data_IF_225893081038
#
_entry.id   IF_225893081038
#
_cell.length_a   1.000
_cell.length_b   1.000
_cell.length_c   1.000
_cell.angle_alpha   90.00
_cell.angle_beta   90.00
_cell.angle_gamma   90.00
#
_symmetry.space_group_name_H-M   'P 1'
#
loop_
_entity.id
_entity.type
_entity.pdbx_description
1 polymer ?
#
# COMPACT_ATOMS: atom_id res chain seq x y z
N UNK A 1 0.44 -26.16 12.82
CA UNK A 1 -0.36 -25.72 12.53
C UNK A 1 -1.47 -25.67 13.11
N UNK A 2 -2.16 -24.68 13.15
CA UNK A 2 -3.46 -24.91 13.75
C UNK A 2 -4.35 -23.85 12.89
N UNK A 3 -5.72 -23.64 12.86
CA UNK A 3 -6.81 -22.53 12.53
C UNK A 3 -7.44 -22.19 13.69
N UNK A 4 -7.66 -20.79 13.96
CA UNK A 4 -8.00 -19.84 14.85
C UNK A 4 -9.39 -19.59 14.38
N UNK A 5 -10.80 -18.80 15.06
CA UNK A 5 -11.51 -18.55 14.42
C UNK A 5 -11.09 -16.94 14.82
N UNK A 6 -10.84 -16.15 13.71
CA UNK A 6 -10.75 -14.55 13.46
C UNK A 6 -12.35 -13.64 13.26
N UNK A 7 -13.28 -13.88 13.96
CA UNK A 7 -14.39 -13.42 13.79
C UNK A 7 -14.35 -12.30 14.42
N UNK A 8 -13.70 -11.68 15.44
CA UNK A 8 -12.78 -10.43 15.96
C UNK A 8 -12.07 -9.65 14.71
N UNK A 9 -11.40 -10.14 13.98
CA UNK A 9 -10.83 -8.90 13.48
C UNK A 9 -11.54 -9.12 11.38
N UNK A 10 -12.44 -9.88 11.34
CA UNK A 10 -13.56 -9.27 10.54
C UNK A 10 -13.97 -8.40 10.34
N UNK A 11 -14.36 -7.80 8.80
CA UNK A 11 -14.91 -6.54 8.85
C UNK A 11 -13.86 -5.86 8.70
N UNK A 12 -12.78 -5.42 9.62
CA UNK A 12 -11.79 -4.57 9.84
C UNK A 12 -10.67 -4.23 8.78
N UNK A 13 -9.93 -3.08 8.77
CA UNK A 13 -8.70 -2.63 7.71
C UNK A 13 -7.89 -3.79 8.38
N UNK A 14 -6.86 -3.74 7.00
CA UNK A 14 -6.17 -4.46 7.01
C UNK A 14 -4.75 -4.25 8.34
N UNK A 15 -4.41 -2.93 8.94
CA UNK A 15 -3.58 -2.41 9.84
C UNK A 15 -4.47 -3.11 11.30
N UNK A 16 -5.47 -2.72 11.79
CA UNK A 16 -6.64 -3.36 13.07
C UNK A 16 -6.58 -4.99 12.67
N UNK A 17 -6.57 -5.46 11.31
CA UNK A 17 -6.82 -6.42 11.44
C UNK A 17 -5.35 -7.53 12.08
N UNK A 18 -3.92 -6.54 11.74
CA UNK A 18 -2.95 -7.36 11.55
C UNK A 18 -2.46 -7.05 12.86
N UNK A 19 -3.13 -6.16 13.87
CA UNK A 19 -2.49 -5.85 15.12
C UNK A 19 -3.34 -6.90 15.84
N UNK A 20 -4.62 -6.92 15.90
CA UNK A 20 -5.66 -7.81 16.45
C UNK A 20 -5.14 -9.19 16.21
N UNK A 21 -4.69 -10.12 15.34
CA UNK A 21 -4.27 -11.03 14.71
C UNK A 21 -2.76 -11.29 15.85
N UNK A 22 -1.95 -10.39 15.65
CA UNK A 22 -0.78 -10.65 16.74
C UNK A 22 -1.02 -10.56 17.81
N UNK A 23 -1.59 -9.97 18.56
CA UNK A 23 -2.68 -9.65 19.67
C UNK A 23 -2.99 -10.95 20.00
N UNK A 24 -3.49 -11.74 19.82
CA UNK A 24 -4.34 -12.69 19.98
C UNK A 24 -3.17 -13.53 20.16
N UNK A 25 -2.06 -13.53 19.20
CA UNK A 25 -1.38 -15.16 19.90
C UNK A 25 -0.61 -14.87 20.68
N UNK A 26 -0.22 -13.47 20.90
CA UNK A 26 0.33 -12.98 22.17
C UNK A 26 2.31 -12.90 21.81
N UNK A 27 2.28 -13.21 20.90
CA UNK A 27 4.21 -13.28 20.37
C UNK A 27 3.82 -11.78 19.55
N UNK A 28 5.13 -10.67 19.82
CA UNK A 28 5.21 -9.49 19.59
C UNK A 28 6.01 -9.47 18.19
N UNK A 29 6.33 -10.25 17.84
CA UNK A 29 7.65 -10.59 16.65
C UNK A 29 7.05 -11.70 15.78
N UNK A 30 5.54 -12.02 15.79
CA UNK A 30 4.82 -12.34 14.52
C UNK A 30 4.34 -11.40 14.01
N UNK A 31 4.60 -12.84 12.61
CA UNK A 31 4.09 -11.98 10.87
C UNK A 31 2.97 -12.44 10.22
N UNK A 32 2.03 -11.04 10.52
CA UNK A 32 0.63 -11.36 9.70
C UNK A 32 0.61 -11.09 8.30
N UNK A 33 -0.08 -11.72 7.42
CA UNK A 33 0.06 -11.99 6.48
C UNK A 33 -1.81 -11.87 6.28
N UNK A 34 -2.24 -10.76 5.89
CA UNK A 34 -4.06 -10.71 5.91
C UNK A 34 -4.89 -9.74 4.62
N UNK A 35 -5.36 -10.36 4.55
CA UNK A 35 -6.79 -9.35 3.78
C UNK A 35 -7.83 -8.63 4.68
N UNK A 36 -7.57 -6.85 3.97
CA UNK A 36 -9.06 -5.87 4.03
C UNK A 36 -10.39 -6.21 4.30
N UNK A 37 -11.15 -5.24 3.83
CA UNK A 37 -12.56 -5.64 3.76
C UNK A 37 -12.71 -5.98 2.48
N UNK A 38 -11.80 -5.63 1.08
CA UNK A 38 -11.76 -5.94 0.00
C UNK A 38 -11.83 -7.29 -0.40
N UNK A 39 -10.90 -7.95 0.21
CA UNK A 39 -10.50 -9.27 0.08
C UNK A 39 -12.10 -10.20 0.47
N UNK A 40 -12.67 -9.85 1.58
CA UNK A 40 -14.02 -10.65 2.26
C UNK A 40 -15.08 -10.26 1.50
N UNK A 41 -15.03 -9.33 0.72
CA UNK A 41 -16.17 -9.02 -0.66
C UNK A 41 -15.60 -9.31 -1.91
N UNK A 42 -14.61 -10.43 -2.13
CA UNK A 42 -14.42 -10.66 -2.89
C UNK A 42 -13.72 -10.07 -4.35
N UNK A 43 -13.50 -8.66 -4.33
CA UNK A 43 -12.90 -7.78 -5.18
C UNK A 43 -12.03 -8.17 -5.74
N UNK A 44 -11.85 -8.23 -7.37
CA UNK A 44 -11.11 -8.80 -7.73
C UNK A 44 -9.48 -7.99 -7.39
N UNK A 45 -9.44 -6.98 -7.17
CA UNK A 45 -8.20 -6.11 -7.25
C UNK A 45 -7.59 -6.40 -5.60
N UNK A 46 -8.34 -7.46 -4.78
CA UNK A 46 -8.21 -7.23 -3.34
C UNK A 46 -6.67 -8.03 -3.16
N UNK A 47 -6.03 -7.35 -2.27
CA UNK A 47 -4.52 -7.65 -2.04
C UNK A 47 -4.46 -8.53 -0.50
N UNK A 48 -3.30 -9.60 -0.25
CA UNK A 48 -2.46 -9.71 0.51
C UNK A 48 -1.77 -8.56 1.49
N UNK A 49 -2.13 -7.42 2.61
CA UNK A 49 -1.87 -6.95 3.04
C UNK A 49 -0.57 -7.96 4.52
N UNK A 50 0.56 -7.12 4.50
CA UNK A 50 1.49 -7.66 5.19
C UNK A 50 2.13 -6.61 6.41
N UNK A 51 2.69 -6.64 7.22
CA UNK A 51 4.02 -5.50 8.04
C UNK A 51 3.96 -4.05 8.28
N UNK A 52 2.43 -3.73 7.93
CA UNK A 52 1.75 -2.45 7.79
C UNK A 52 2.10 -2.21 6.00
N UNK A 53 3.41 -1.95 5.50
CA UNK A 53 3.57 -1.22 4.30
C UNK A 53 4.02 -2.23 3.30
N UNK A 54 3.48 -3.22 3.47
CA UNK A 54 3.91 -4.39 2.22
C UNK A 54 2.77 -5.12 1.45
N UNK A 55 2.52 -5.13 0.86
CA UNK A 55 1.11 -5.91 -0.08
C UNK A 55 1.69 -7.05 -0.82
N UNK A 56 1.22 -8.17 -1.32
CA UNK A 56 1.01 -9.08 -2.66
C UNK A 56 -0.53 -8.52 -3.17
N UNK A 57 0.15 -7.42 -4.03
CA UNK A 57 -0.77 -6.99 -5.08
C UNK A 57 -1.41 -7.67 -6.02
N UNK A 58 -2.47 -7.18 -6.60
CA UNK A 58 -2.82 -7.86 -8.46
C UNK A 58 -3.39 -8.89 -8.02
N UNK A 59 -3.67 -9.87 -6.59
CA UNK A 59 -4.70 -10.58 -6.88
C UNK A 59 -4.38 -11.32 -4.78
N UNK A 60 -5.29 -12.52 -5.21
CA UNK A 60 -4.75 -13.39 -3.60
C UNK A 60 -6.13 -12.97 -2.93
N UNK A 61 -6.51 -11.70 -2.00
CA UNK A 61 -7.37 -11.27 -1.21
C UNK A 61 -8.54 -11.82 -1.52
N UNK A 62 -8.88 -12.17 -2.80
CA UNK A 62 -10.60 -12.20 -2.61
C UNK A 62 -10.36 -13.70 -2.69
N UNK A 63 -9.76 -14.91 -3.08
CA UNK A 63 -9.17 -16.17 -3.07
C UNK A 63 -9.28 -16.55 -1.43
N UNK A 64 -8.33 -15.71 -0.71
CA UNK A 64 -8.36 -15.90 0.83
C UNK A 64 -10.00 -15.43 1.93
N UNK A 65 -10.73 -14.37 1.11
CA UNK A 65 -12.28 -14.15 1.45
C UNK A 65 -12.92 -14.91 1.05
N UNK A 66 -12.83 -15.65 -0.47
CA UNK A 66 -13.74 -16.91 -0.90
C UNK A 66 -13.12 -18.25 0.09
N UNK A 67 -12.27 -18.17 1.03
CA UNK A 67 -12.41 -19.79 1.78
C UNK A 67 -12.71 -19.29 3.46
N UNK A 68 -12.91 -17.89 4.05
CA UNK A 68 -13.07 -17.03 4.78
C UNK A 68 -11.77 -17.37 5.59
N UNK A 69 -11.23 -17.15 5.20
CA UNK A 69 -9.42 -17.23 5.71
C UNK A 69 -8.84 -15.39 5.84
N UNK A 70 -9.40 -14.92 6.91
CA UNK A 70 -8.99 -13.94 7.53
C UNK A 70 -7.05 -13.40 6.89
N UNK A 71 -6.46 -14.22 7.56
CA UNK A 71 -5.00 -14.40 7.62
C UNK A 71 -4.07 -15.44 8.23
N UNK A 72 -2.83 -15.40 8.01
CA UNK A 72 -1.98 -16.29 7.97
C UNK A 72 -1.48 -15.39 9.09
N UNK A 73 -0.68 -15.90 10.73
CA UNK A 73 -0.08 -15.46 11.42
C UNK A 73 1.30 -16.57 11.42
N UNK A 74 2.64 -16.15 11.67
CA UNK A 74 3.46 -16.49 11.65
C UNK A 74 4.60 -16.37 12.62
N UNK A 75 5.11 -17.45 13.39
CA UNK A 75 6.20 -17.11 13.92
C UNK A 75 7.16 -18.44 14.35
N UNK A 76 8.16 -17.65 14.11
CA UNK A 76 9.62 -19.22 14.03
C UNK A 76 10.85 -18.16 14.16
N UNK A 77 12.22 -19.09 14.81
CA UNK A 77 13.38 -18.67 15.54
C UNK A 77 13.87 -20.02 14.87
N UNK A 78 14.16 -20.67 13.88
CA UNK A 78 14.76 -21.56 13.17
C UNK A 78 15.87 -20.96 12.11
N UNK A 79 16.72 -21.20 12.09
CA UNK A 79 17.30 -20.54 10.85
C UNK A 79 18.08 -21.54 9.79
N UNK A 80 17.85 -21.51 8.87
CA UNK A 80 17.69 -22.23 7.39
C UNK A 80 19.34 -22.24 7.18
N UNK A 81 19.79 -23.47 7.08
CA UNK A 81 21.07 -24.40 6.43
C UNK A 81 21.83 -23.50 5.24
N UNK A 82 22.55 -23.12 5.87
CA UNK A 82 23.49 -22.32 4.66
C UNK A 82 24.82 -22.95 3.88
N UNK A 83 24.49 -23.30 2.59
CA UNK A 83 26.43 -24.22 2.42
C UNK A 83 27.34 -23.68 2.10
N UNK A 84 27.44 -22.17 2.54
CA UNK A 84 28.85 -21.58 2.23
C UNK A 84 28.75 -20.16 2.97
N UNK A 85 28.52 -20.17 4.03
CA UNK A 85 28.55 -19.11 4.77
C UNK A 85 29.16 -17.99 4.56
N UNK A 86 30.43 -17.89 4.07
CA UNK A 86 31.28 -16.76 4.16
C UNK A 86 30.94 -16.38 2.72
N UNK A 87 30.73 -17.47 1.45
CA UNK A 87 30.37 -16.49 0.66
C UNK A 87 28.83 -15.83 0.10
N UNK A 88 27.83 -16.13 1.37
CA UNK A 88 26.84 -15.83 1.67
C UNK A 88 27.27 -14.30 1.98
N UNK A 89 27.76 -13.97 2.69
CA UNK A 89 28.14 -12.86 3.55
C UNK A 89 28.77 -11.85 2.45
N UNK A 90 29.89 -11.84 1.71
CA UNK A 90 30.41 -11.67 0.96
C UNK A 90 29.76 -11.21 -0.44
N UNK A 91 28.57 -11.95 -1.10
CA UNK A 91 27.54 -11.42 -1.67
C UNK A 91 26.72 -10.51 -1.19
N UNK A 92 26.54 -10.87 -0.19
CA UNK A 92 25.59 -9.89 0.61
C UNK A 92 26.31 -8.29 0.78
N UNK A 93 27.36 -8.39 1.11
CA UNK A 93 28.05 -7.10 1.10
C UNK A 93 28.26 -5.91 0.04
N UNK A 94 28.55 -7.23 -1.12
CA UNK A 94 28.82 -6.65 -2.65
C UNK A 94 27.37 -6.19 -2.82
N UNK A 95 26.58 -6.70 -2.76
CA UNK A 95 25.04 -6.39 -2.87
C UNK A 95 24.69 -5.12 -2.45
N UNK A 96 24.90 -5.22 -1.06
CA UNK A 96 24.90 -3.47 -0.19
C UNK A 96 25.62 -2.25 -0.76
N UNK A 97 26.57 -2.67 -1.51
CA UNK A 97 27.33 -1.35 -2.12
C UNK A 97 26.53 -0.72 -3.36
N UNK A 98 25.71 -1.71 -4.08
CA UNK A 98 25.30 -1.37 -5.21
C UNK A 98 23.94 -1.01 -5.21
N UNK A 99 23.55 -0.79 -3.70
CA UNK A 99 21.94 -0.50 -3.77
C UNK A 99 21.91 1.14 -3.27
N UNK A 100 21.07 1.73 -4.38
CA UNK A 100 19.97 2.89 -4.08
C UNK A 100 19.25 2.92 -2.35
N UNK A 101 19.74 4.47 -2.12
CA UNK A 101 19.85 4.21 -0.57
C UNK A 101 18.71 5.47 -0.48
N UNK A 102 17.24 5.38 -0.40
CA UNK A 102 16.08 6.03 -0.37
C UNK A 102 16.47 7.33 0.70
N UNK A 103 16.33 8.77 0.81
CA UNK A 103 16.07 9.79 1.97
C UNK A 103 14.60 10.34 1.99
N UNK A 104 14.45 10.83 2.82
CA UNK A 104 13.30 11.69 2.90
C UNK A 104 12.63 12.34 1.59
N UNK A 105 13.74 13.01 1.27
CA UNK A 105 13.58 13.77 0.29
C UNK A 105 12.89 13.20 -1.15
N UNK A 106 13.33 12.06 -1.13
CA UNK A 106 12.42 11.19 -2.57
C UNK A 106 11.18 10.88 -2.12
N UNK A 107 10.41 10.87 -1.02
CA UNK A 107 9.29 10.87 -0.68
C UNK A 107 8.32 12.31 -0.44
N UNK A 108 8.79 13.61 -0.84
CA UNK A 108 8.31 14.69 -1.33
C UNK A 108 7.79 15.07 -2.71
N UNK A 109 8.33 13.68 -3.60
CA UNK A 109 8.37 14.59 -4.95
C UNK A 109 7.31 13.65 -5.50
N UNK A 110 6.86 14.08 -7.08
CA UNK A 110 6.38 13.28 -7.47
C UNK A 110 6.39 12.40 -8.27
N UNK A 111 5.41 10.88 -8.12
CA UNK A 111 5.22 9.58 -8.89
C UNK A 111 6.56 8.44 -9.07
N UNK A 112 5.54 7.51 -9.75
CA UNK A 112 6.74 6.47 -10.27
C UNK A 112 7.50 6.83 -11.18
N UNK A 113 6.49 7.59 -12.37
CA UNK A 113 7.28 8.15 -13.79
C UNK A 113 7.47 9.39 -14.61
N UNK A 114 7.75 9.98 -12.93
CA UNK A 114 7.97 11.28 -13.79
C UNK A 114 9.25 11.49 -14.53
N UNK A 115 10.25 10.31 -13.98
CA UNK A 115 11.50 10.53 -15.10
C UNK A 115 10.98 10.54 -16.63
N UNK A 116 10.06 9.74 -16.80
CA UNK A 116 9.73 9.61 -17.97
C UNK A 116 8.78 10.10 -18.73
N UNK A 117 8.09 11.11 -17.98
CA UNK A 117 7.30 12.57 -18.00
C UNK A 117 5.70 11.67 -18.73
N UNK A 118 5.53 10.47 -17.99
CA UNK A 118 4.60 9.35 -18.18
C UNK A 118 3.63 9.31 -16.43
N UNK A 119 3.57 10.62 -16.19
CA UNK A 119 2.33 10.17 -15.11
C UNK A 119 1.16 10.38 -15.43
N UNK A 120 0.29 9.40 -14.92
CA UNK A 120 -1.26 9.29 -15.27
C UNK A 120 -1.88 10.81 -14.63
N UNK A 121 -2.55 11.28 -15.10
CA UNK A 121 -3.38 12.36 -14.92
C UNK A 121 -5.32 12.04 -15.60
N UNK A 122 -6.17 12.28 -15.17
CA UNK A 122 -7.74 12.28 -15.85
C UNK A 122 -8.07 11.29 -16.64
N UNK A 123 -7.76 10.12 -15.90
CA UNK A 123 -7.19 8.57 -16.67
C UNK A 123 -7.49 8.28 -17.74
N UNK A 124 -5.68 8.78 -17.31
CA UNK A 124 -4.50 9.10 -18.44
C UNK A 124 -4.79 9.32 -19.91
N UNK A 125 -6.17 10.59 -19.49
CA UNK A 125 -6.01 11.56 -21.05
C UNK A 125 -4.64 12.69 -21.13
N UNK A 126 -4.14 12.62 -19.81
CA UNK A 126 -2.96 13.61 -19.71
C UNK A 126 -1.67 12.71 -18.95
N UNK A 127 -0.50 13.65 -19.23
CA UNK A 127 0.67 13.18 -18.14
C UNK A 127 0.71 14.67 -17.51
N UNK A 128 0.37 15.72 -17.47
CA UNK A 128 0.67 16.94 -17.01
C UNK A 128 0.32 16.91 -15.30
N UNK A 129 0.99 16.65 -14.59
CA UNK A 129 1.38 16.92 -12.71
C UNK A 129 1.90 18.46 -12.67
N UNK A 130 1.32 19.39 -12.28
CA UNK A 130 1.18 20.47 -12.11
C UNK A 130 2.15 20.70 -10.33
N UNK A 131 1.28 21.12 -9.33
CA UNK A 131 1.13 21.21 -8.05
C UNK A 131 0.64 19.92 -7.08
N UNK A 132 0.31 18.70 -8.02
CA UNK A 132 -0.30 17.54 -7.03
C UNK A 132 0.48 17.05 -6.05
N UNK A 133 1.49 17.78 -6.00
CA UNK A 133 2.63 16.87 -3.95
C UNK A 133 2.20 18.13 -3.44
N UNK A 134 1.88 19.66 -3.73
CA UNK A 134 1.90 20.46 -2.44
C UNK A 134 1.27 20.54 -1.31
N UNK A 135 1.93 20.68 -0.87
CA UNK A 135 1.76 20.36 1.00
C UNK A 135 2.42 19.06 1.52
N UNK A 136 3.39 18.13 0.89
CA UNK A 136 4.21 17.41 1.24
C UNK A 136 4.96 17.33 1.88
N UNK A 137 5.86 19.14 1.54
CA UNK A 137 7.19 19.47 2.21
C UNK A 137 6.74 19.88 3.57
N UNK A 138 5.48 19.58 4.61
CA UNK A 138 4.86 20.05 5.14
C UNK A 138 4.81 18.72 6.22
N UNK A 139 5.02 17.79 5.60
CA UNK A 139 4.67 16.40 6.37
C UNK A 139 5.69 15.81 7.23
N UNK A 140 5.16 14.77 8.00
CA UNK A 140 6.65 14.32 8.67
C UNK A 140 6.65 12.98 8.04
N UNK A 141 7.94 12.32 7.31
CA UNK A 141 8.55 11.28 6.79
C UNK A 141 8.73 10.09 7.26
N UNK A 142 8.78 9.42 7.85
CA UNK A 142 9.71 8.36 8.33
C UNK A 142 10.09 7.14 7.80
N UNK A 143 10.75 6.66 7.32
CA UNK A 143 11.53 5.57 6.28
C UNK A 143 11.74 4.44 7.41
N UNK A 144 11.61 3.45 6.67
CA UNK A 144 11.47 2.15 7.02
C UNK A 144 11.98 0.91 6.48
N UNK A 145 12.58 0.15 6.83
CA UNK A 145 13.41 -0.95 6.09
C UNK A 145 12.65 -2.61 5.86
N UNK A 146 12.96 -2.86 5.12
CA UNK A 146 12.51 -4.56 4.70
C UNK A 146 13.41 -5.35 6.18
N UNK A 147 13.50 -6.54 5.68
CA UNK A 147 14.40 -7.72 6.85
C UNK A 147 15.21 -7.22 5.68
N UNK A 148 16.74 -7.10 6.59
CA UNK A 148 17.69 -7.09 6.12
C UNK A 148 17.95 -5.95 4.78
N UNK A 149 17.40 -5.70 4.60
CA UNK A 149 17.42 -4.47 3.18
C UNK A 149 17.83 -3.06 3.51
N UNK A 150 18.63 -2.22 3.22
CA UNK A 150 19.56 -0.72 3.87
C UNK A 150 18.45 0.08 2.56
N UNK A 151 17.80 -0.56 2.06
CA UNK A 151 16.92 0.53 0.82
C UNK A 151 16.12 1.43 1.05
N UNK A 152 15.96 1.50 2.49
CA UNK A 152 14.96 2.09 3.17
C UNK A 152 13.40 2.50 2.04
N UNK A 153 12.91 2.00 1.21
CA UNK A 153 11.97 2.25 0.29
C UNK A 153 10.57 2.13 1.25
N UNK A 154 9.71 1.23 1.93
CA UNK A 154 8.75 1.76 2.79
C UNK A 154 8.84 2.60 3.32
N UNK A 155 8.16 3.57 4.13
CA UNK A 155 7.51 5.14 4.64
C UNK A 155 6.38 5.19 5.37
N UNK A 156 6.28 5.84 6.32
CA UNK A 156 5.62 5.92 6.97
C UNK A 156 4.75 7.79 6.63
N UNK A 157 3.79 8.06 6.60
CA UNK A 157 3.93 10.02 6.56
C UNK A 157 2.97 10.08 7.53
N UNK A 158 3.29 11.52 8.55
CA UNK A 158 2.24 12.39 9.44
C UNK A 158 1.96 13.56 8.65
N UNK A 159 0.45 13.49 8.00
CA UNK A 159 0.15 14.90 7.33
C UNK A 159 0.20 16.11 8.21
N UNK A 160 1.01 17.21 7.72
CA UNK A 160 1.16 17.99 8.39
C UNK A 160 0.63 19.09 8.62
N UNK A 161 -0.07 19.28 7.13
CA UNK A 161 -1.15 20.25 6.51
C UNK A 161 -2.88 19.84 6.26
N UNK A 162 -3.65 20.71 6.02
CA UNK A 162 -4.83 20.67 5.23
C UNK A 162 -5.62 19.78 6.22
N UNK A 163 -6.99 19.94 5.56
CA UNK A 163 -7.89 19.25 6.27
C UNK A 163 -7.71 17.54 6.90
N UNK A 164 -7.07 16.67 6.37
CA UNK A 164 -6.01 15.46 7.05
C UNK A 164 -5.25 15.86 8.03
N UNK A 165 -5.11 16.64 8.52
CA UNK A 165 -3.44 16.99 8.97
C UNK A 165 -3.58 16.32 10.60
N UNK A 166 -2.54 15.68 10.93
CA UNK A 166 -2.55 14.50 11.79
C UNK A 166 -2.58 13.36 11.28
N UNK A 167 -3.16 12.52 10.54
CA UNK A 167 -3.70 11.70 9.87
C UNK A 167 -2.23 10.88 9.36
N UNK A 168 -2.30 9.25 9.39
CA UNK A 168 -1.23 8.38 9.14
C UNK A 168 -1.55 7.48 7.79
N UNK A 169 -0.28 7.66 7.30
CA UNK A 169 -0.06 6.91 5.75
C UNK A 169 0.47 6.53 6.07
N UNK A 170 0.46 4.71 5.80
CA UNK A 170 1.93 3.53 5.53
C UNK A 170 1.67 2.98 4.14
N UNK A 171 3.17 3.01 3.22
CA UNK A 171 3.06 2.96 2.06
C UNK A 171 4.22 1.95 1.57
N UNK A 172 4.27 1.28 1.06
CA UNK A 172 5.58 0.64 0.41
C UNK A 172 6.27 1.49 -0.30
N UNK A 173 7.58 1.18 -0.95
CA UNK A 173 8.08 1.74 -1.75
C UNK A 173 7.59 2.25 -2.89
N UNK A 174 6.50 1.74 -3.33
CA UNK A 174 6.16 2.86 -4.97
C UNK A 174 5.19 3.79 -4.71
N UNK A 175 5.83 4.32 -5.30
CA UNK A 175 4.72 5.43 -5.69
C UNK A 175 3.18 5.68 -6.70
N UNK A 176 2.97 4.53 -6.83
CA UNK A 176 2.01 3.82 -7.22
C UNK A 176 0.50 3.97 -6.72
N UNK A 177 0.73 4.47 -5.49
CA UNK A 177 -0.15 4.71 -4.42
C UNK A 177 -0.96 6.14 -4.95
N UNK A 178 0.60 7.07 -5.02
CA UNK A 178 -0.08 8.65 -5.30
C UNK A 178 -0.65 8.71 -6.23
N UNK A 179 0.00 7.82 -7.58
CA UNK A 179 -0.39 7.87 -9.23
C UNK A 179 -1.55 7.70 -9.37
N UNK A 180 -2.20 6.78 -8.19
CA UNK A 180 -3.34 5.81 -8.37
C UNK A 180 -4.65 7.55 -8.15
N UNK A 181 -4.68 8.12 -7.47
CA UNK A 181 -5.10 9.74 -7.44
C UNK A 181 -4.94 10.80 -7.82
N UNK A 182 -3.58 10.50 -8.40
CA UNK A 182 -3.52 11.91 -9.29
C UNK A 182 -4.14 11.55 -10.99
N UNK A 183 -4.23 10.35 -11.32
CA UNK A 183 -4.56 9.90 -12.16
C UNK A 183 -6.30 10.39 -11.97
N UNK A 184 -7.05 10.30 -10.85
CA UNK A 184 -8.22 10.44 -10.54
C UNK A 184 -8.54 12.44 -10.53
N UNK A 185 -7.79 13.16 -11.06
CA UNK A 185 -7.66 14.52 -10.58
C UNK A 185 -7.17 15.13 -9.19
N UNK A 186 -6.78 13.98 -8.03
CA UNK A 186 -6.81 14.62 -6.63
C UNK A 186 -5.27 15.21 -6.66
N UNK A 187 -5.21 15.90 -5.91
CA UNK A 187 -3.90 16.69 -5.03
C UNK A 187 -3.50 17.01 -3.86
N UNK A 188 -2.53 17.37 -3.65
CA UNK A 188 -2.23 17.48 -2.19
C UNK A 188 -2.24 16.67 -1.54
N UNK A 189 -2.06 16.41 0.05
CA UNK A 189 -2.46 15.61 1.01
C UNK A 189 -3.52 14.67 1.01
N UNK A 190 -4.78 15.35 0.35
CA UNK A 190 -5.79 14.53 0.19
C UNK A 190 -5.45 12.95 -0.76
N UNK A 191 -4.43 13.00 -1.40
CA UNK A 191 -3.66 11.69 -1.82
C UNK A 191 -3.04 11.00 -1.34
N UNK A 192 -2.54 11.30 -0.37
CA UNK A 192 -1.90 10.45 0.71
C UNK A 192 -3.03 10.10 1.28
N UNK A 193 -3.83 10.95 1.87
CA UNK A 193 -4.86 10.54 2.96
C UNK A 193 -5.96 9.16 2.09
N UNK A 194 -6.60 9.43 1.03
CA UNK A 194 -7.47 8.52 0.03
C UNK A 194 -6.55 7.52 -0.12
N UNK A 195 -5.46 7.00 -0.44
CA UNK A 195 -4.23 6.25 -0.63
C UNK A 195 -4.01 5.48 0.78
N UNK A 196 -3.75 5.93 1.64
CA UNK A 196 -4.14 5.37 2.67
C UNK A 196 -5.00 4.46 3.13
N UNK A 197 -6.27 4.81 3.10
CA UNK A 197 -7.64 4.65 3.29
C UNK A 197 -8.02 3.12 2.05
N UNK A 198 -8.07 3.15 0.62
CA UNK A 198 -7.84 1.74 -0.28
C UNK A 198 -6.47 0.93 0.67
N UNK A 199 -5.61 1.60 0.62
CA UNK A 199 -4.70 0.56 1.11
C UNK A 199 -5.06 -0.42 2.68
N UNK A 200 -5.49 0.37 2.97
CA UNK A 200 -6.01 -0.19 4.60
C UNK A 200 -7.68 -0.80 4.10
N UNK A 201 -8.32 -0.79 3.24
CA UNK A 201 -9.32 -1.52 2.49
C UNK A 201 -8.90 -3.32 2.14
N UNK A 202 -7.34 -2.76 1.68
CA UNK A 202 -7.06 -4.15 1.03
C UNK A 202 -6.67 -4.21 -0.22
N UNK A 203 -6.99 -2.92 -0.85
CA UNK A 203 -7.83 -3.35 -2.94
C UNK A 203 -6.14 -2.31 -3.10
N UNK A 204 -5.35 -3.06 -4.16
CA UNK A 204 -4.67 -2.71 -4.98
C UNK A 204 -5.12 -1.08 -5.67
N UNK A 205 -3.78 -0.69 -5.81
CA UNK A 205 -4.53 0.98 -6.14
C UNK A 205 -4.19 1.10 -7.68
N UNK A 206 -3.92 0.68 -8.42
CA UNK A 206 -3.84 0.39 -10.21
C UNK A 206 -5.56 0.02 -10.33
N UNK A 207 -6.20 -0.82 -9.61
CA UNK A 207 -7.54 -1.70 -9.93
C UNK A 207 -8.58 -0.54 -9.26
N UNK A 208 -8.00 0.33 -8.00
CA UNK A 208 -8.87 0.87 -8.06
C UNK A 208 -9.44 2.23 -9.35
N UNK A 209 -7.35 2.60 -9.20
CA UNK A 209 -7.37 3.89 -9.97
C UNK A 209 -8.01 3.68 -11.26
N UNK A 210 -8.35 2.69 -12.20
CA UNK A 210 -8.68 2.31 -13.49
C UNK A 210 -10.00 2.20 -13.64
N UNK A 211 -10.83 1.60 -12.45
CA UNK A 211 -12.50 1.55 -12.65
C UNK A 211 -12.72 2.47 -12.25
N UNK A 212 -12.20 3.41 -11.16
CA UNK A 212 -12.74 4.71 -11.06
C UNK A 212 -12.65 5.64 -12.04
N UNK A 213 -11.39 5.74 -12.30
CA UNK A 213 -11.33 6.76 -14.10
C UNK A 213 -12.18 6.37 -15.00
N UNK A 214 -12.62 5.00 -14.82
CA UNK A 214 -13.44 5.16 -16.27
C UNK A 214 -14.57 5.31 -16.11
N UNK A 215 -15.07 5.35 -15.09
CA UNK A 215 -16.59 6.06 -14.43
C UNK A 215 -16.63 7.21 -14.45
N UNK A 216 -15.38 8.08 -13.99
CA UNK A 216 -15.47 9.44 -13.66
C UNK A 216 -15.05 10.00 -14.84
N UNK A 217 -14.37 9.24 -16.13
CA UNK A 217 -14.57 9.47 -17.38
C UNK A 217 -16.50 9.47 -18.27
N UNK A 218 -16.58 8.25 -17.99
CA UNK A 218 -17.83 8.12 -18.63
C UNK A 218 -18.68 9.38 -17.85
N UNK A 219 -18.91 9.61 -17.00
CA UNK A 219 -19.92 10.47 -15.91
C UNK A 219 -19.81 11.85 -16.54
N UNK A 220 -18.33 12.29 -17.18
CA UNK A 220 -17.62 13.77 -17.57
C UNK A 220 -18.39 13.44 -19.10
N UNK A 221 -18.63 12.44 -19.76
CA UNK A 221 -18.93 12.08 -21.39
C UNK A 221 -20.93 11.65 -21.37
N UNK A 222 -21.54 11.72 -20.22
CA UNK A 222 -23.01 11.49 -19.91
C UNK A 222 -23.32 10.13 -20.03
N UNK A 223 -22.64 9.02 -20.26
CA UNK A 223 -22.40 7.88 -20.49
C UNK A 223 -23.40 7.50 -19.04
N UNK A 224 -22.80 7.99 -18.07
CA UNK A 224 -23.47 8.06 -16.57
C UNK A 224 -23.95 9.15 -16.14
N UNK A 225 -25.12 8.83 -15.15
CA UNK A 225 -25.78 10.01 -14.31
C UNK A 225 -26.14 9.71 -13.00
N UNK A 226 -26.92 10.59 -12.54
CA UNK A 226 -26.91 10.98 -10.70
C UNK A 226 -27.92 9.13 -10.42
N UNK A 227 -28.78 8.80 -11.40
CA UNK A 227 -29.61 7.56 -11.45
C UNK A 227 -28.35 6.24 -11.39
N UNK A 228 -27.50 6.53 -12.06
CA UNK A 228 -26.54 5.08 -11.88
C UNK A 228 -25.53 5.27 -10.45
N UNK A 229 -25.41 6.10 -9.81
CA UNK A 229 -24.83 6.61 -9.02
C UNK A 229 -25.31 6.54 -7.69
N UNK A 230 -26.87 6.97 -7.80
CA UNK A 230 -27.67 7.52 -6.60
C UNK A 230 -27.56 8.41 -6.00
N UNK A 231 -27.25 9.44 -6.97
CA UNK A 231 -26.88 10.67 -6.25
C UNK A 231 -25.76 11.57 -6.30
#
# INVERSE_FOLDING_TARGET
AELRDAGRAWGKGARETEDRLREEVGIKDAKVMAIGPAGENLVHGAMLCNDYNHNAAHSGGAVFGSKKLKGIVVYGTARPRVHDREKLIDAGERWRKTLQVYSVADRMTVGHARHLEALPNLNFRSTLIADHNRGFDQDRITLRPCYQCQRLCPWDVEIGEGEFKGKIGHFNGGAEWMDTFWNLGVKGNATLYLAERINDLGIECSHFSFGAGVMFEAWEKGLLGPQDTGG
#
